data_IF_922738662118
#
_entry.id   IF_922738662118
#
_cell.length_a   1.000
_cell.length_b   1.000
_cell.length_c   1.000
_cell.angle_alpha   90.00
_cell.angle_beta   90.00
_cell.angle_gamma   90.00
#
_symmetry.space_group_name_H-M   'P 1'
#
loop_
_entity.id
_entity.type
_entity.pdbx_description
1 polymer ?
#
# COMPACT_ATOMS: atom_id res chain seq x y z
N UNK A 1 11.50 -20.42 -9.97
CA UNK A 1 11.45 -18.93 -10.10
C UNK A 1 9.96 -17.56 -9.74
N UNK A 2 9.22 -18.61 -9.57
CA UNK A 2 7.54 -18.25 -8.59
C UNK A 2 7.34 -17.48 -7.56
N UNK A 3 8.16 -18.37 -6.77
CA UNK A 3 7.70 -18.47 -5.28
C UNK A 3 8.24 -16.89 -4.60
N UNK A 4 9.85 -16.32 -5.22
CA UNK A 4 10.21 -15.34 -4.97
C UNK A 4 9.62 -13.53 -5.57
N UNK A 5 8.68 -14.09 -6.62
CA UNK A 5 8.53 -12.93 -7.20
C UNK A 5 6.88 -12.51 -6.22
N UNK A 6 6.19 -13.45 -6.06
CA UNK A 6 5.17 -13.46 -5.10
C UNK A 6 5.32 -13.08 -3.86
N UNK A 7 6.37 -13.75 -3.44
CA UNK A 7 6.95 -13.18 -2.00
C UNK A 7 7.50 -11.70 -2.03
N UNK A 8 7.66 -10.80 -3.59
CA UNK A 8 8.25 -9.59 -3.00
C UNK A 8 6.76 -9.06 -3.14
N UNK A 9 5.83 -9.34 -4.25
CA UNK A 9 4.62 -8.54 -4.17
C UNK A 9 3.93 -8.79 -2.98
N UNK A 10 3.65 -9.85 -1.93
CA UNK A 10 2.95 -10.00 -0.77
C UNK A 10 3.83 -9.06 0.25
N UNK A 11 4.28 -9.33 0.06
CA UNK A 11 5.92 -8.28 1.25
C UNK A 11 5.09 -6.40 0.83
N UNK A 12 5.33 -6.52 -0.30
CA UNK A 12 5.25 -4.98 -0.98
C UNK A 12 3.09 -4.89 -0.44
N UNK A 13 2.84 -5.44 -0.92
CA UNK A 13 1.23 -4.90 -0.49
C UNK A 13 1.08 -4.96 1.70
N UNK A 14 1.57 -5.99 1.52
CA UNK A 14 1.64 -5.74 3.28
C UNK A 14 2.25 -4.47 3.58
N UNK A 15 3.84 -3.88 3.61
CA UNK A 15 4.04 -2.64 4.02
C UNK A 15 3.54 -1.60 3.78
N UNK A 16 2.75 -1.52 2.24
CA UNK A 16 1.45 -0.55 1.50
C UNK A 16 0.76 -0.68 2.52
N UNK A 17 -0.20 -1.08 3.02
CA UNK A 17 -1.18 -1.81 3.79
C UNK A 17 -0.51 -1.01 5.16
N UNK A 18 0.21 -1.51 6.13
CA UNK A 18 0.25 -1.02 7.15
C UNK A 18 0.93 0.63 7.57
N UNK A 19 1.32 0.97 6.18
CA UNK A 19 1.83 2.36 6.21
C UNK A 19 0.13 3.04 6.08
N UNK A 20 -0.32 2.69 5.29
CA UNK A 20 -1.86 3.60 4.88
C UNK A 20 -2.68 3.37 6.10
N UNK A 21 -2.57 2.33 7.15
CA UNK A 21 -3.44 1.71 8.15
C UNK A 21 -2.98 3.30 9.68
N UNK A 22 -1.84 3.40 9.53
CA UNK A 22 -1.24 4.33 10.58
C UNK A 22 -1.76 5.59 9.63
N UNK A 23 -1.58 6.08 8.57
CA UNK A 23 -1.53 7.16 7.81
C UNK A 23 -2.64 7.32 7.04
N UNK A 24 -3.99 7.02 7.25
CA UNK A 24 -5.37 7.87 6.39
C UNK A 24 -5.51 8.78 5.88
N UNK A 25 -5.31 8.48 4.72
CA UNK A 25 -5.72 10.06 3.14
C UNK A 25 -4.18 10.04 2.70
N UNK A 26 -3.40 9.12 2.73
CA UNK A 26 -2.02 9.79 2.35
C UNK A 26 -2.36 9.49 0.71
N UNK A 27 -1.08 10.65 -0.26
CA UNK A 27 -0.73 10.18 -1.00
C UNK A 27 0.14 8.95 -1.87
N UNK A 28 0.00 8.81 -2.82
CA UNK A 28 1.19 7.68 -3.17
C UNK A 28 2.63 8.46 -3.43
N UNK A 29 2.89 9.35 -3.20
CA UNK A 29 4.03 10.31 -3.24
C UNK A 29 4.95 9.77 -1.36
N UNK A 30 4.07 9.85 -0.52
CA UNK A 30 4.24 9.57 0.69
C UNK A 30 4.80 7.99 1.11
N UNK A 31 3.77 7.63 0.30
CA UNK A 31 4.06 5.94 0.46
C UNK A 31 5.18 5.48 -0.21
N UNK A 32 5.48 6.20 -1.51
CA UNK A 32 7.01 5.82 -2.32
C UNK A 32 8.12 6.33 -1.18
N UNK A 33 7.96 7.39 -0.83
CA UNK A 33 8.99 7.85 0.43
C UNK A 33 9.50 6.76 1.47
N UNK A 34 8.30 6.72 2.22
CA UNK A 34 8.43 5.48 3.53
C UNK A 34 9.01 3.87 2.39
N UNK A 35 8.30 3.67 1.24
CA UNK A 35 9.22 2.06 0.77
C UNK A 35 10.50 2.26 0.67
N UNK A 36 10.95 4.06 0.25
CA UNK A 36 12.13 4.04 -0.59
C UNK A 36 13.33 4.37 0.32
N UNK A 37 12.94 5.26 0.93
CA UNK A 37 13.89 5.62 2.40
C UNK A 37 14.33 4.99 3.42
N UNK A 38 12.81 4.52 4.63
CA UNK A 38 12.75 3.81 5.65
C UNK A 38 13.02 2.44 5.20
N UNK A 39 12.19 2.12 4.47
CA UNK A 39 12.58 0.45 4.09
C UNK A 39 13.71 -0.13 2.85
N UNK A 40 13.96 1.08 2.38
CA UNK A 40 15.41 0.64 1.79
C UNK A 40 14.47 -0.16 0.50
N UNK A 41 13.39 -0.16 -0.27
CA UNK A 41 12.50 -1.05 -0.99
C UNK A 41 13.13 -0.22 -2.59
N UNK A 42 14.59 -0.18 -2.79
CA UNK A 42 15.08 1.09 -3.99
C UNK A 42 14.43 0.05 -5.02
N UNK A 43 13.80 -1.36 -5.72
CA UNK A 43 13.58 -2.14 -6.80
C UNK A 43 13.62 -1.06 -7.75
N UNK A 44 14.20 -1.69 -9.06
CA UNK A 44 14.39 -0.97 -10.17
C UNK A 44 12.66 -0.04 -10.71
N UNK A 45 13.16 1.07 -10.61
CA UNK A 45 12.33 2.30 -11.17
C UNK A 45 10.80 1.91 -10.33
N UNK A 46 10.40 1.23 -9.08
CA UNK A 46 9.56 1.94 -8.09
C UNK A 46 9.43 3.43 -7.84
N UNK A 47 8.18 4.01 -8.60
CA UNK A 47 8.02 5.34 -8.47
C UNK A 47 6.48 5.48 -7.74
N UNK A 48 6.11 7.02 -6.98
CA UNK A 48 4.86 7.37 -6.75
C UNK A 48 3.80 7.00 -7.80
N UNK A 49 3.92 7.00 -9.11
CA UNK A 49 3.27 6.59 -9.95
C UNK A 49 2.77 4.90 -10.11
N UNK A 50 4.37 4.04 -9.81
CA UNK A 50 3.88 2.56 -10.13
C UNK A 50 3.06 2.03 -8.89
N UNK A 51 3.10 3.11 -8.10
CA UNK A 51 2.21 2.90 -6.70
C UNK A 51 0.68 2.92 -6.58
N UNK A 52 0.53 4.31 -7.64
CA UNK A 52 -0.88 4.46 -8.04
C UNK A 52 -1.49 3.34 -8.82
N UNK A 53 -0.85 2.78 -9.29
CA UNK A 53 -1.27 1.83 -10.37
C UNK A 53 -1.39 0.52 -9.87
N UNK A 54 -0.41 -0.03 -8.73
CA UNK A 54 -0.38 -1.03 -7.94
C UNK A 54 -1.17 -1.27 -6.85
N UNK A 55 -2.03 -0.29 -6.01
CA UNK A 55 -2.67 -0.08 -5.23
C UNK A 55 -3.91 -0.67 -5.67
N UNK A 56 -4.89 0.26 -7.29
CA UNK A 56 -5.53 -0.76 -7.83
C UNK A 56 -5.66 -1.80 -8.34
N UNK A 57 -4.87 -2.58 -8.66
CA UNK A 57 -4.55 -3.80 -8.85
C UNK A 57 -4.35 -4.96 -8.03
N UNK A 58 -3.86 -4.51 -6.99
CA UNK A 58 -3.32 -5.63 -6.18
C UNK A 58 -3.94 -5.39 -4.11
N UNK A 59 -3.90 -4.19 -4.10
CA UNK A 59 -4.47 -3.92 -2.79
C UNK A 59 -6.01 -3.38 -2.73
N UNK A 60 -6.62 -3.67 -3.84
CA UNK A 60 -7.95 -3.26 -3.50
C UNK A 60 -9.08 -4.00 -2.60
N UNK A 61 -8.40 -4.84 -2.08
CA UNK A 61 -8.95 -5.60 -1.10
C UNK A 61 -8.96 -5.31 0.26
N UNK A 62 -7.92 -4.35 0.73
CA UNK A 62 -7.38 -3.59 1.71
C UNK A 62 -7.53 -2.55 1.73
N UNK A 63 -7.48 -1.59 0.98
CA UNK A 63 -6.86 -0.09 0.57
C UNK A 63 -8.19 0.12 -0.45
N UNK A 64 -8.99 1.21 -0.04
CA UNK A 64 -9.83 2.20 -0.77
C UNK A 64 -8.96 3.06 -1.25
N UNK A 65 -9.62 4.29 -2.33
CA UNK A 65 -9.03 5.16 -2.70
C UNK A 65 -9.87 6.85 -3.30
N UNK A 66 -9.55 7.69 -2.75
CA UNK A 66 -10.61 8.96 -3.13
C UNK A 66 -9.55 9.60 -4.02
N UNK A 67 -10.57 10.26 -5.02
CA UNK A 67 -9.85 11.24 -6.39
C UNK A 67 -9.70 12.39 -5.51
N UNK A 68 -9.07 13.19 -5.16
CA UNK A 68 -9.00 14.58 -4.52
C UNK A 68 -8.09 15.49 -5.39
N UNK A 69 -8.01 17.08 -5.94
CA UNK A 69 -7.59 18.06 -6.12
C UNK A 69 -6.15 17.82 -6.23
N UNK A 70 -5.50 16.62 -5.38
CA UNK A 70 -3.86 16.85 -5.25
C UNK A 70 -3.56 15.55 -5.64
N UNK A 71 -4.76 14.52 -6.13
CA UNK A 71 -4.36 13.38 -6.96
C UNK A 71 -5.19 12.25 -5.99
N UNK A 72 -4.53 11.26 -5.96
CA UNK A 72 -5.78 10.16 -5.49
C UNK A 72 -4.98 10.03 -3.51
N UNK A 73 -6.34 10.20 -2.89
CA UNK A 73 -5.84 9.46 -1.40
C UNK A 73 -5.99 8.53 -0.99
N UNK A 74 -5.51 7.30 0.06
CA UNK A 74 -5.65 5.98 0.29
C UNK A 74 -5.61 6.08 1.67
N UNK A 75 -6.98 4.95 1.71
CA UNK A 75 -7.53 4.87 3.06
C UNK A 75 -7.40 3.23 3.43
N UNK A 76 -7.37 2.87 4.81
CA UNK A 76 -7.87 1.56 5.16
C UNK A 76 -9.48 0.87 4.42
N UNK A 77 -9.43 -0.22 4.26
CA UNK A 77 -10.75 -0.48 3.91
C UNK A 77 -10.91 -0.93 5.70
N UNK A 78 -11.86 -0.66 6.24
CA UNK A 78 -12.55 -0.50 8.06
C UNK A 78 -12.97 -1.77 7.98
N UNK A 79 -12.95 -2.81 6.94
CA UNK A 79 -14.36 -4.28 7.41
C UNK A 79 -13.23 -5.65 7.16
N UNK A 80 -12.24 -5.37 8.18
CA UNK A 80 -11.27 -6.70 8.54
C UNK A 80 -10.86 -7.14 9.75
N UNK A 81 -10.89 -5.75 10.47
CA UNK A 81 -10.25 -6.16 11.83
C UNK A 81 -11.14 -5.97 12.94
N UNK A 82 -12.76 -6.28 12.55
CA UNK A 82 -13.61 -6.54 13.67
C UNK A 82 -14.09 -7.87 14.10
N UNK A 83 -13.16 -8.79 13.87
CA UNK A 83 -12.78 -9.91 13.89
C UNK A 83 -11.68 -11.01 15.18
N UNK A 84 -11.14 -10.02 15.55
CA UNK A 84 -9.83 -10.30 16.34
C UNK A 84 -9.73 -10.00 17.78
N UNK A 85 -11.55 -9.72 18.40
CA UNK A 85 -11.40 -9.61 20.14
C UNK A 85 -12.38 -10.28 20.41
N UNK A 86 -12.71 -11.99 20.34
CA UNK A 86 -13.82 -12.41 21.09
C UNK A 86 -12.90 -13.65 21.34
N UNK A 87 -11.55 -13.98 22.30
CA UNK A 87 -11.58 -15.48 23.09
C UNK A 87 -11.32 -14.75 24.77
#
# INVERSE_FOLDING_TARGET
MGKQKEARQNRLISEIYNFVCVNPGVGSAAIYGYLAADLKMRNAGLTARKIGFFIPRYCKKYIRFEERGEGRMYFPIESLDNKIEDV
#
